data_IF_437987674058
#
_entry.id   IF_437987674058
#
_cell.length_a   1.000
_cell.length_b   1.000
_cell.length_c   1.000
_cell.angle_alpha   90.00
_cell.angle_beta   90.00
_cell.angle_gamma   90.00
#
_symmetry.space_group_name_H-M   'P 1'
#
loop_
_entity.id
_entity.type
_entity.pdbx_description
1 polymer ?
#
# COMPACT_ATOMS: atom_id res chain seq x y z
N UNK A 1 -9.08 -12.90 24.21
CA UNK A 1 -9.31 -13.13 22.37
C UNK A 1 -9.55 -11.41 22.05
N UNK A 2 -9.08 -10.69 20.93
CA UNK A 2 -9.60 -9.37 20.77
C UNK A 2 -11.35 -9.42 20.32
N UNK A 3 -11.83 -8.59 20.76
CA UNK A 3 -13.08 -8.21 20.10
C UNK A 3 -13.18 -7.37 18.71
N UNK A 4 -13.52 -8.11 17.68
CA UNK A 4 -13.45 -7.25 16.12
C UNK A 4 -14.56 -6.08 16.15
N UNK A 5 -14.36 -5.01 16.66
CA UNK A 5 -15.61 -3.85 16.79
C UNK A 5 -15.56 -3.20 15.34
N UNK A 6 -14.66 -3.63 14.25
CA UNK A 6 -14.80 -2.61 13.02
C UNK A 6 -14.92 -3.53 12.00
N UNK A 7 -14.54 -4.64 11.73
CA UNK A 7 -15.34 -5.99 10.89
C UNK A 7 -13.77 -5.91 10.17
N UNK A 8 -12.57 -5.68 10.71
CA UNK A 8 -11.49 -6.04 10.82
C UNK A 8 -10.84 -6.78 10.03
N UNK A 9 -11.28 -7.93 10.35
CA UNK A 9 -10.71 -9.57 10.53
C UNK A 9 -11.97 -10.23 9.79
N UNK A 10 -10.90 -11.65 9.11
CA UNK A 10 -11.46 -12.73 8.30
C UNK A 10 -12.56 -13.08 9.62
N UNK A 11 -13.58 -13.82 8.88
CA UNK A 11 -14.45 -14.35 9.87
C UNK A 11 -14.10 -15.85 10.30
N UNK A 12 -13.74 -16.20 11.05
CA UNK A 12 -13.01 -17.07 11.91
C UNK A 12 -11.46 -17.03 11.72
N UNK A 13 -11.20 -15.38 11.80
CA UNK A 13 -9.97 -15.09 11.41
C UNK A 13 -8.86 -14.63 12.48
N UNK A 14 -9.66 -14.71 13.72
CA UNK A 14 -8.99 -14.47 15.05
C UNK A 14 -8.66 -15.47 15.61
N UNK A 15 -7.30 -15.51 15.86
CA UNK A 15 -6.30 -16.59 16.53
C UNK A 15 -5.25 -16.41 16.74
N UNK A 16 -4.40 -16.76 17.92
CA UNK A 16 -2.78 -16.49 18.32
C UNK A 16 -2.11 -17.61 17.94
N UNK A 17 -1.15 -16.96 17.72
CA UNK A 17 0.35 -18.10 17.19
C UNK A 17 1.54 -16.44 17.90
N UNK A 18 1.84 -17.45 19.31
CA UNK A 18 2.49 -16.75 19.87
C UNK A 18 4.21 -16.97 18.95
N UNK A 19 4.77 -15.59 19.07
CA UNK A 19 6.29 -15.53 18.65
C UNK A 19 7.15 -15.96 19.79
N UNK A 20 8.42 -15.84 19.39
CA UNK A 20 9.32 -15.81 20.62
C UNK A 20 9.57 -15.27 21.85
N UNK A 21 9.71 -15.60 22.66
CA UNK A 21 9.67 -15.22 24.17
C UNK A 21 10.36 -13.71 24.17
N UNK A 22 11.76 -13.61 23.31
CA UNK A 22 12.33 -12.60 23.70
C UNK A 22 12.82 -11.97 21.91
N UNK A 23 13.12 -11.06 21.90
CA UNK A 23 13.14 -10.24 20.59
C UNK A 23 12.70 -8.90 20.76
N UNK A 24 13.03 -8.31 19.65
CA UNK A 24 13.01 -6.58 19.43
C UNK A 24 11.62 -6.14 19.33
N UNK A 25 11.16 -7.24 19.02
CA UNK A 25 8.89 -7.30 18.77
C UNK A 25 8.50 -7.83 20.10
N UNK A 26 9.32 -8.14 21.15
CA UNK A 26 8.39 -9.28 22.19
C UNK A 26 7.71 -8.10 22.87
N UNK A 27 6.56 -8.60 22.99
CA UNK A 27 5.06 -8.10 23.60
C UNK A 27 4.40 -7.55 23.14
N UNK A 28 4.66 -7.59 21.35
CA UNK A 28 3.64 -6.78 20.33
C UNK A 28 2.62 -7.97 19.70
N UNK A 29 1.87 -6.74 19.23
CA UNK A 29 0.89 -7.85 18.12
C UNK A 29 0.60 -7.69 16.79
N UNK A 30 0.47 -8.25 16.19
CA UNK A 30 0.21 -7.84 14.56
C UNK A 30 -0.83 -9.03 13.96
N UNK A 31 -1.17 -8.53 13.00
CA UNK A 31 -2.58 -8.75 11.64
C UNK A 31 -1.87 -8.94 10.42
N UNK A 32 -2.65 -9.79 10.19
CA UNK A 32 -1.77 -10.64 8.78
C UNK A 32 -2.96 -10.31 7.65
N UNK A 33 -2.43 -9.53 6.80
CA UNK A 33 -3.47 -9.55 5.33
C UNK A 33 -3.49 -10.99 5.20
N UNK A 34 -5.09 -11.36 4.72
CA UNK A 34 -5.46 -12.80 3.94
C UNK A 34 -5.13 -12.88 2.22
N UNK A 35 -4.21 -12.59 2.25
CA UNK A 35 -2.84 -12.88 0.76
C UNK A 35 -2.00 -13.43 1.34
N UNK A 36 -1.43 -13.33 2.36
CA UNK A 36 -0.30 -14.30 3.14
C UNK A 36 -0.65 -15.11 4.09
N UNK A 37 0.32 -16.24 3.69
CA UNK A 37 -0.01 -17.64 4.08
C UNK A 37 0.74 -17.84 5.62
N UNK A 38 0.03 -18.37 6.26
CA UNK A 38 -0.06 -18.94 7.51
C UNK A 38 0.14 -20.58 7.75
N UNK A 39 1.28 -21.31 7.91
CA UNK A 39 1.13 -22.95 7.83
C UNK A 39 -0.38 -23.32 8.68
N UNK A 40 -1.29 -24.12 8.07
CA UNK A 40 -2.01 -25.17 8.62
C UNK A 40 -3.39 -24.25 8.17
N UNK A 41 -3.22 -22.74 7.39
CA UNK A 41 -4.21 -22.06 7.03
C UNK A 41 -4.85 -21.84 6.01
N UNK A 42 -6.09 -21.46 5.67
CA UNK A 42 -6.54 -21.11 4.36
C UNK A 42 -6.25 -19.82 4.18
N UNK A 43 -5.73 -19.39 2.55
CA UNK A 43 -5.76 -17.98 2.55
C UNK A 43 -7.08 -18.05 1.12
N UNK A 44 -8.22 -17.02 1.53
CA UNK A 44 -8.90 -16.54 0.66
C UNK A 44 -8.95 -15.71 -0.20
N UNK A 45 -7.85 -14.90 -0.27
CA UNK A 45 -7.59 -13.73 -1.35
C UNK A 45 -8.73 -13.17 -1.56
N UNK A 46 -9.45 -12.75 -0.56
CA UNK A 46 -10.65 -11.93 -0.37
C UNK A 46 -11.93 -12.29 -0.76
N UNK A 47 -11.61 -13.83 -1.65
CA UNK A 47 -13.27 -14.80 -2.59
C UNK A 47 -13.02 -16.33 -1.83
N UNK A 48 -14.11 -16.25 -1.54
CA UNK A 48 -14.99 -17.41 -1.01
C UNK A 48 -14.50 -18.87 -2.27
N UNK A 49 -14.70 -18.43 -3.69
CA UNK A 49 -14.00 -19.42 -4.50
C UNK A 49 -12.75 -19.93 -4.12
N UNK A 50 -11.56 -18.46 -4.09
CA UNK A 50 -10.40 -19.11 -3.93
C UNK A 50 -10.45 -19.48 -2.72
N UNK A 51 -10.53 -19.32 -1.65
CA UNK A 51 -10.54 -20.14 -0.20
C UNK A 51 -10.78 -21.39 -0.33
N UNK A 52 -12.06 -22.09 -1.15
CA UNK A 52 -12.49 -23.25 -1.28
C UNK A 52 -11.88 -24.02 -2.28
N UNK A 53 -11.19 -23.71 -3.01
CA UNK A 53 -10.28 -24.45 -4.00
C UNK A 53 -9.05 -24.19 -4.14
N UNK A 54 -8.56 -24.00 -2.88
CA UNK A 54 -6.79 -23.66 -2.20
C UNK A 54 -6.64 -24.61 -1.00
N UNK A 55 -5.70 -25.50 -0.81
CA UNK A 55 -5.52 -26.27 0.65
C UNK A 55 -5.18 -24.98 1.26
N UNK A 56 -5.09 -25.69 2.74
CA UNK A 56 -4.35 -24.64 3.98
C UNK A 56 -2.89 -24.99 3.47
N UNK A 57 -1.98 -23.38 3.83
CA UNK A 57 -0.43 -23.25 3.43
C UNK A 57 0.09 -24.31 4.12
N UNK A 58 1.13 -24.72 3.67
CA UNK A 58 1.86 -25.69 3.83
C UNK A 58 3.48 -25.11 4.71
N UNK A 59 3.12 -23.75 4.42
CA UNK A 59 4.40 -23.16 5.28
C UNK A 59 3.27 -21.81 5.79
N UNK A 60 4.51 -21.05 6.81
CA UNK A 60 4.44 -19.95 6.99
C UNK A 60 5.19 -18.74 5.97
N UNK A 61 4.13 -17.80 5.74
CA UNK A 61 5.38 -17.20 4.66
C UNK A 61 6.61 -16.03 5.28
N UNK A 62 7.50 -16.17 4.72
CA UNK A 62 9.26 -15.90 5.45
C UNK A 62 8.84 -14.34 6.33
N UNK A 63 8.15 -13.50 5.73
CA UNK A 63 7.38 -12.14 6.41
C UNK A 63 6.79 -12.14 7.42
N UNK A 64 6.04 -13.17 7.61
CA UNK A 64 5.05 -13.87 9.07
C UNK A 64 6.49 -14.66 10.20
N UNK A 65 7.15 -15.14 9.65
CA UNK A 65 8.07 -16.40 10.50
C UNK A 65 8.98 -15.31 10.79
N UNK A 66 9.50 -14.37 10.02
CA UNK A 66 10.48 -13.62 10.54
C UNK A 66 10.31 -12.61 11.56
N UNK A 67 8.60 -11.95 12.02
CA UNK A 67 8.11 -11.32 12.67
C UNK A 67 8.12 -12.31 14.34
N UNK A 68 7.68 -13.66 13.69
CA UNK A 68 7.13 -14.49 14.85
C UNK A 68 8.40 -14.75 15.82
N UNK A 69 9.95 -14.61 14.89
CA UNK A 69 11.15 -15.19 15.09
C UNK A 69 11.47 -13.76 15.98
N UNK A 70 11.21 -12.47 15.84
CA UNK A 70 11.75 -11.19 16.61
C UNK A 70 10.73 -11.09 17.75
N UNK A 71 9.47 -12.23 18.12
CA UNK A 71 8.86 -12.11 19.40
C UNK A 71 7.35 -11.36 18.89
N UNK A 72 7.43 -11.01 17.98
CA UNK A 72 5.76 -10.36 18.03
C UNK A 72 4.70 -11.84 17.66
N UNK A 73 3.38 -11.53 18.21
CA UNK A 73 2.42 -12.44 17.91
C UNK A 73 1.59 -12.03 16.84
N UNK A 74 1.07 -13.26 16.02
CA UNK A 74 0.13 -13.35 15.18
C UNK A 74 -1.29 -13.05 16.04
N UNK A 75 -2.19 -11.93 15.73
CA UNK A 75 -3.70 -11.99 16.29
C UNK A 75 -4.83 -12.31 15.51
N UNK A 76 -4.39 -13.01 13.98
CA UNK A 76 -5.11 -13.37 12.89
C UNK A 76 -5.13 -12.48 11.51
N UNK A 77 -5.31 -12.96 10.52
CA UNK A 77 -5.90 -12.99 8.91
C UNK A 77 -7.15 -11.54 9.18
N UNK A 78 -6.68 -10.42 8.41
CA UNK A 78 -7.38 -9.47 7.85
C UNK A 78 -8.13 -9.48 6.98
N UNK A 79 -9.17 -8.70 6.74
CA UNK A 79 -10.00 -8.85 5.43
C UNK A 79 -8.78 -7.62 4.60
N UNK A 80 -9.70 -8.41 2.76
CA UNK A 80 -8.37 -7.76 1.68
C UNK A 80 -9.82 -7.55 0.75
N UNK A 81 -9.33 -6.50 -0.06
CA UNK A 81 -10.39 -6.85 -1.72
C UNK A 81 -9.95 -7.53 -2.72
N UNK A 82 -10.94 -8.59 -3.20
CA UNK A 82 -11.21 -9.75 -4.14
C UNK A 82 -9.60 -9.79 -4.76
N UNK A 83 -8.45 -10.69 -4.70
CA UNK A 83 -7.40 -10.71 -5.31
C UNK A 83 -6.87 -9.95 -5.51
N UNK A 84 -6.52 -8.97 -4.40
CA UNK A 84 -5.94 -7.42 -4.18
C UNK A 84 -6.50 -6.63 -5.38
N UNK A 85 -7.09 -7.07 -6.36
CA UNK A 85 -7.57 -6.22 -7.39
C UNK A 85 -7.96 -4.73 -7.25
N UNK A 86 -8.06 -3.87 -6.30
CA UNK A 86 -8.70 -2.50 -5.79
C UNK A 86 -7.98 -2.00 -5.00
N UNK A 87 -8.20 -1.13 -5.16
CA UNK A 87 -8.35 0.48 -3.61
C UNK A 87 -9.16 0.87 -2.93
N UNK A 88 -10.26 0.45 -3.06
CA UNK A 88 -11.29 0.92 -2.40
C UNK A 88 -11.38 0.60 -1.03
N UNK A 89 -11.19 -0.79 -0.71
CA UNK A 89 -11.47 -1.62 0.90
C UNK A 89 -12.70 -2.02 0.85
N UNK A 90 -13.36 -2.23 0.02
CA UNK A 90 -14.66 -2.74 -0.12
C UNK A 90 -14.73 -3.89 -0.24
N UNK A 91 -15.22 -5.11 -0.10
CA UNK A 91 -15.19 -6.64 -0.76
C UNK A 91 -17.31 -7.17 -0.14
N UNK A 92 -17.80 -7.56 -1.72
CA UNK A 92 -18.97 -7.99 -1.11
C UNK A 92 -19.23 -9.45 -0.56
N UNK A 93 -18.41 -10.23 -0.25
CA UNK A 93 -18.13 -11.43 0.39
C UNK A 93 -17.89 -11.05 2.10
N UNK A 94 -16.81 -10.67 2.26
CA UNK A 94 -16.62 -10.07 3.63
C UNK A 94 -16.70 -8.80 4.01
N UNK A 95 -17.33 -8.04 3.57
CA UNK A 95 -17.78 -6.82 3.97
C UNK A 95 -16.73 -5.88 3.98
N UNK A 96 -17.43 -4.36 4.50
CA UNK A 96 -15.90 -3.33 4.35
C UNK A 96 -15.73 -2.89 6.04
N UNK A 97 -14.94 -3.26 5.84
CA UNK A 97 -14.10 -2.48 7.08
C UNK A 97 -14.45 -1.57 8.42
N UNK A 98 -14.36 -0.55 8.98
CA UNK A 98 -15.23 0.57 8.99
C UNK A 98 -13.66 1.21 9.60
N UNK A 99 -13.20 2.54 8.75
CA UNK A 99 -12.41 3.41 9.18
C UNK A 99 -13.06 4.26 10.22
N UNK A 100 -12.90 4.17 11.41
CA UNK A 100 -12.86 5.28 12.86
C UNK A 100 -12.13 6.16 12.50
N UNK A 101 -11.40 6.80 11.72
CA UNK A 101 -10.96 8.20 11.80
C UNK A 101 -11.76 9.02 10.82
N UNK A 102 -12.41 8.18 9.69
CA UNK A 102 -13.40 9.05 8.58
C UNK A 102 -14.82 7.81 8.59
N UNK A 103 -15.61 8.34 9.94
CA UNK A 103 -16.92 7.73 9.62
C UNK A 103 -17.73 7.55 8.50
N UNK A 104 -17.83 6.64 8.04
CA UNK A 104 -19.20 6.83 6.90
C UNK A 104 -18.08 6.81 5.49
N UNK A 105 -16.81 6.51 5.61
CA UNK A 105 -16.28 6.73 4.29
C UNK A 105 -15.58 5.06 4.14
N UNK A 106 -14.62 5.22 2.95
CA UNK A 106 -13.79 3.73 2.57
C UNK A 106 -12.83 3.45 3.40
N UNK A 107 -11.82 2.75 3.90
CA UNK A 107 -11.05 2.78 4.25
C UNK A 107 -9.63 2.73 3.15
N UNK A 108 -10.13 2.31 2.60
CA UNK A 108 -9.18 2.18 1.24
C UNK A 108 -8.54 0.47 1.09
N UNK A 109 -7.93 0.02 0.07
CA UNK A 109 -7.77 -1.17 -0.32
C UNK A 109 -6.47 -1.20 -1.09
N UNK A 110 -5.71 -2.18 -1.11
CA UNK A 110 -6.57 -3.91 -0.81
C UNK A 110 -6.33 -4.40 0.58
N UNK A 111 -5.80 -3.61 1.42
CA UNK A 111 -5.06 -3.76 3.00
C UNK A 111 -6.18 -3.00 3.56
N UNK A 112 -7.69 -3.00 3.19
CA UNK A 112 -8.43 -2.52 4.28
C UNK A 112 -8.59 -2.99 5.50
N UNK A 113 -8.77 -4.59 5.71
CA UNK A 113 -8.87 -4.70 7.15
C UNK A 113 -7.30 -4.52 7.86
N UNK A 114 -6.75 -4.64 7.22
CA UNK A 114 -4.99 -4.40 8.08
C UNK A 114 -5.50 -2.89 8.75
N UNK A 115 -5.55 -2.11 7.48
CA UNK A 115 -5.96 -0.47 8.15
C UNK A 115 -6.82 -0.04 9.02
N UNK A 116 -7.64 -0.38 9.32
CA UNK A 116 -8.87 -0.37 10.17
C UNK A 116 -8.03 -1.39 11.29
N UNK A 117 -7.80 -1.98 11.69
CA UNK A 117 -7.18 -3.10 12.42
C UNK A 117 -6.25 -2.20 13.27
N UNK A 118 -5.41 -1.13 12.59
CA UNK A 118 -4.24 -0.46 13.13
C UNK A 118 -5.44 1.11 13.38
N UNK A 119 -5.98 1.75 12.60
CA UNK A 119 -6.77 2.67 13.02
C UNK A 119 -7.49 2.54 14.56
N UNK A 120 -8.11 1.79 14.62
CA UNK A 120 -9.06 0.77 15.84
C UNK A 120 -8.25 0.43 16.91
N UNK A 121 -6.89 0.43 16.79
CA UNK A 121 -6.24 0.22 17.91
C UNK A 121 -6.33 -1.09 18.07
N UNK A 122 -6.63 -2.58 17.30
CA UNK A 122 -6.97 -3.69 17.51
C UNK A 122 -5.30 -4.27 18.22
N UNK A 123 -4.23 -4.00 17.21
CA UNK A 123 -2.86 -4.31 17.34
C UNK A 123 -2.22 -2.97 16.94
N UNK A 124 -0.72 -3.59 17.51
CA UNK A 124 0.43 -2.63 17.29
C UNK A 124 0.90 -2.21 15.91
N UNK A 125 0.74 -3.46 14.30
CA UNK A 125 1.17 -3.34 13.64
C UNK A 125 0.46 -4.47 12.82
N UNK A 126 0.34 -3.97 11.89
CA UNK A 126 -0.23 -4.92 10.47
C UNK A 126 0.28 -5.20 9.00
N UNK A 127 0.58 -6.82 8.61
CA UNK A 127 1.24 -6.63 7.60
C UNK A 127 0.09 -5.99 6.37
N UNK A 128 0.28 -5.49 5.35
CA UNK A 128 -0.24 -5.49 4.07
C UNK A 128 0.50 -6.01 2.77
N UNK A 129 -0.01 -5.59 1.77
CA UNK A 129 0.80 -5.96 0.28
C UNK A 129 0.30 -4.45 -0.56
N UNK A 130 1.30 -4.09 -1.15
CA UNK A 130 1.38 -2.67 -2.03
C UNK A 130 1.99 -3.55 -3.61
N UNK A 131 0.83 -3.12 -4.66
CA UNK A 131 1.37 -3.46 -5.87
C UNK A 131 0.64 -1.61 -6.85
N UNK A 132 -0.16 -1.56 -6.64
CA UNK A 132 -0.58 -0.18 -6.80
C UNK A 132 -1.25 0.89 -5.96
N UNK A 133 -0.80 0.70 -4.45
CA UNK A 133 -0.96 1.69 -3.31
C UNK A 133 -1.96 0.84 -2.21
N UNK A 134 -1.98 -0.36 -2.46
CA UNK A 134 -2.33 -1.28 -1.26
C UNK A 134 -1.75 -0.82 -0.04
N UNK A 135 -0.91 -0.55 0.02
CA UNK A 135 -0.75 0.07 1.55
C UNK A 135 -1.01 1.63 1.58
N UNK A 136 -0.05 2.54 0.69
CA UNK A 136 -0.24 4.01 0.94
C UNK A 136 -2.01 4.51 0.68
N UNK A 137 -2.41 3.97 -0.08
CA UNK A 137 -3.70 4.43 0.18
C UNK A 137 -5.05 4.32 1.12
N UNK A 138 -4.94 3.08 1.77
CA UNK A 138 -5.49 3.00 3.27
C UNK A 138 -5.08 3.75 4.56
N UNK A 139 -3.22 3.73 4.14
CA UNK A 139 -2.65 4.36 5.13
C UNK A 139 -3.18 5.92 5.57
N UNK A 140 -3.01 6.57 4.15
CA UNK A 140 -4.10 7.65 3.69
C UNK A 140 -5.41 7.75 4.35
N UNK A 141 -6.38 7.52 3.89
CA UNK A 141 -7.57 7.38 4.45
C UNK A 141 -7.86 6.70 5.90
N UNK A 142 -7.30 5.95 6.31
CA UNK A 142 -7.49 5.89 8.05
C UNK A 142 -6.54 6.81 9.11
N UNK A 143 -5.31 7.72 8.45
CA UNK A 143 -4.59 8.43 9.12
C UNK A 143 -3.99 7.67 9.84
N UNK A 144 -3.45 6.73 9.34
CA UNK A 144 -2.10 6.16 10.06
C UNK A 144 -1.34 6.32 9.37
N UNK A 145 0.71 5.24 9.57
CA UNK A 145 1.50 5.10 8.70
C UNK A 145 1.59 4.40 8.30
N UNK A 146 1.85 3.74 6.67
CA UNK A 146 1.60 2.78 6.13
C UNK A 146 3.27 2.89 5.12
N UNK A 147 4.04 1.53 4.82
CA UNK A 147 5.10 2.09 4.09
C UNK A 147 4.63 0.97 2.48
N UNK A 148 5.09 1.17 1.11
CA UNK A 148 5.27 0.29 0.74
C UNK A 148 6.94 0.40 0.37
N UNK A 149 7.51 -0.58 0.57
CA UNK A 149 8.94 -1.17 0.53
C UNK A 149 9.74 -1.03 -0.60
N UNK A 150 10.83 -0.87 -1.19
CA UNK A 150 11.21 -1.02 -2.56
C UNK A 150 11.04 -2.48 -2.98
N UNK A 151 10.95 -2.28 -3.87
CA UNK A 151 10.47 -3.60 -4.57
C UNK A 151 11.93 -4.77 -4.58
N UNK A 152 11.04 -5.97 -4.39
CA UNK A 152 12.18 -7.19 -4.45
C UNK A 152 12.47 -6.98 -2.70
N UNK A 153 12.42 -5.84 -2.11
CA UNK A 153 13.71 -5.89 -0.74
C UNK A 153 12.93 -6.89 0.57
N UNK A 154 11.70 -7.36 -0.03
CA UNK A 154 11.23 -8.21 1.39
C UNK A 154 10.56 -9.73 0.44
N UNK A 155 10.75 -11.07 0.62
CA UNK A 155 10.13 -11.97 0.07
C UNK A 155 9.18 -12.27 -0.12
N UNK A 156 8.67 -12.26 -1.60
CA UNK A 156 6.96 -12.83 -1.54
C UNK A 156 6.49 -14.49 -1.91
N UNK A 157 7.31 -14.81 -1.41
CA UNK A 157 7.25 -16.59 -0.78
C UNK A 157 5.89 -16.58 0.10
N UNK A 158 4.94 -17.07 -0.35
CA UNK A 158 4.08 -17.29 0.68
C UNK A 158 2.60 -16.23 0.09
N UNK A 159 2.73 -15.28 -0.12
CA UNK A 159 2.12 -13.88 -0.79
C UNK A 159 1.46 -14.70 -2.17
N UNK A 160 -0.32 -14.51 -2.12
CA UNK A 160 -1.06 -14.50 -3.45
C UNK A 160 -0.66 -13.38 -4.00
N UNK A 161 -0.26 -13.92 -5.44
CA UNK A 161 0.89 -12.36 -6.31
C UNK A 161 -0.81 -11.27 -6.90
N UNK A 162 -0.12 -10.42 -7.12
CA UNK A 162 -1.23 -9.94 -8.43
C UNK A 162 -0.21 -9.65 -9.35
N UNK A 163 0.99 -8.95 -9.56
CA UNK A 163 1.32 -8.68 -10.34
C UNK A 163 3.20 -8.97 -9.81
N UNK A 164 3.62 -9.43 -9.81
CA UNK A 164 5.02 -9.84 -8.69
C UNK A 164 6.20 -9.00 -9.61
N UNK A 165 5.90 -8.07 -10.71
CA UNK A 165 6.92 -7.12 -11.01
C UNK A 165 6.69 -5.96 -10.73
N UNK A 166 6.02 -5.83 -9.54
CA UNK A 166 5.62 -4.89 -8.24
C UNK A 166 5.41 -4.65 -7.49
N UNK A 167 4.28 -6.06 -6.73
CA UNK A 167 4.32 -6.46 -5.52
C UNK A 167 5.38 -6.55 -4.47
N UNK A 168 4.80 -5.71 -3.78
CA UNK A 168 5.60 -5.82 -2.44
C UNK A 168 4.69 -6.22 -0.99
N UNK A 169 5.49 -6.55 -0.43
CA UNK A 169 5.33 -6.96 1.54
C UNK A 169 5.04 -5.22 2.24
N UNK A 170 4.39 -4.90 2.41
CA UNK A 170 4.26 -3.47 3.23
C UNK A 170 3.73 -3.73 4.65
N UNK A 171 4.21 -2.85 5.71
CA UNK A 171 2.99 -2.66 7.22
C UNK A 171 2.65 -1.47 7.49
N UNK A 172 1.18 -1.57 8.51
CA UNK A 172 1.04 -0.11 8.96
C UNK A 172 1.06 -0.60 10.32
N UNK A 173 1.30 0.82 10.52
CA UNK A 173 1.04 1.54 12.49
C UNK A 173 1.14 2.78 12.83
N UNK A 174 0.34 2.64 14.15
CA UNK A 174 -0.50 4.24 14.59
C UNK A 174 0.97 4.90 14.72
N UNK A 175 1.82 4.99 15.33
CA UNK A 175 3.25 5.90 15.75
C UNK A 175 4.21 5.05 14.24
N UNK A 176 5.16 6.32 14.44
CA UNK A 176 6.52 6.30 13.80
C UNK A 176 7.44 5.35 14.19
N UNK A 177 7.60 5.24 15.68
CA UNK A 177 8.47 4.17 16.13
C UNK A 177 7.88 3.29 16.10
N UNK A 178 6.58 2.67 15.86
CA UNK A 178 6.54 1.34 16.15
C UNK A 178 7.14 1.07 13.85
N UNK A 179 6.67 1.82 13.26
CA UNK A 179 6.93 2.09 11.94
C UNK A 179 8.36 0.94 11.67
N UNK A 180 9.37 2.47 12.49
CA UNK A 180 10.65 1.86 12.34
C UNK A 180 10.97 0.61 12.99
N UNK A 181 10.60 0.24 14.15
CA UNK A 181 10.48 -0.54 14.89
C UNK A 181 10.68 -2.59 14.03
N UNK A 182 9.75 -2.24 13.58
CA UNK A 182 8.95 -3.39 12.68
C UNK A 182 9.90 -3.04 11.43
N UNK A 183 10.30 -1.97 10.51
CA UNK A 183 11.29 -1.95 9.60
C UNK A 183 12.73 -2.70 9.85
N UNK A 184 13.35 -2.45 11.33
CA UNK A 184 14.39 -2.52 11.35
C UNK A 184 14.92 -4.14 11.59
N UNK A 185 13.41 -5.53 12.07
CA UNK A 185 13.18 -6.46 12.06
C UNK A 185 13.16 -7.08 10.62
N UNK A 186 11.79 -6.32 9.60
CA UNK A 186 11.61 -6.73 8.34
C UNK A 186 13.24 -6.75 6.95
N UNK A 187 13.59 -5.24 7.05
CA UNK A 187 14.30 -5.36 5.95
C UNK A 187 15.69 -5.94 6.35
N UNK A 188 16.42 -6.57 5.11
CA UNK A 188 17.65 -6.98 5.65
C UNK A 188 18.59 -5.75 5.67
N UNK A 189 19.71 -6.35 6.60
CA UNK A 189 21.01 -5.64 7.24
C UNK A 189 21.67 -5.05 5.55
N UNK A 190 22.30 -4.26 5.66
CA UNK A 190 22.79 -3.63 4.52
C UNK A 190 22.31 -2.84 3.64
N UNK A 191 21.52 -1.82 4.12
CA UNK A 191 21.25 -0.77 3.84
C UNK A 191 21.76 0.75 3.30
N UNK A 192 21.83 1.14 2.41
CA UNK A 192 22.52 2.68 2.03
C UNK A 192 21.84 3.36 2.74
N UNK A 193 22.83 3.85 4.00
CA UNK A 193 22.25 4.86 4.48
C UNK A 193 22.21 6.07 3.47
N UNK A 194 20.72 6.87 3.88
CA UNK A 194 20.15 7.78 2.90
C UNK A 194 20.10 9.02 3.90
N UNK A 195 20.97 9.82 3.29
CA UNK A 195 20.34 11.71 4.29
C UNK A 195 19.99 12.36 3.01
N UNK A 196 19.02 12.87 3.04
CA UNK A 196 18.28 13.94 2.02
C UNK A 196 19.05 15.32 2.03
N UNK A 197 19.35 15.98 0.84
CA UNK A 197 20.28 17.23 0.63
C UNK A 197 19.44 17.92 -0.20
N UNK A 198 18.35 17.28 -0.96
CA UNK A 198 17.58 18.09 -1.84
C UNK A 198 15.46 18.01 -1.15
N UNK A 199 15.18 18.70 -1.17
CA UNK A 199 13.53 18.38 -0.68
C UNK A 199 12.88 18.52 -1.88
N UNK A 200 11.73 17.52 -2.95
CA UNK A 200 11.47 17.79 -4.18
C UNK A 200 9.97 17.91 -3.88
N UNK A 201 9.34 18.57 -4.31
CA UNK A 201 7.49 19.32 -4.58
C UNK A 201 7.62 18.80 -6.17
N UNK A 202 6.69 17.32 -6.37
CA UNK A 202 6.27 17.27 -7.03
C UNK A 202 5.20 18.00 -7.83
N UNK A 203 5.42 18.85 -8.56
CA UNK A 203 4.22 20.07 -8.87
C UNK A 203 3.14 19.32 -9.86
N UNK A 204 3.27 18.45 -10.35
CA UNK A 204 2.36 17.82 -11.64
C UNK A 204 1.59 16.54 -10.53
N UNK A 205 2.45 15.99 -9.55
CA UNK A 205 1.74 15.19 -8.59
C UNK A 205 0.75 16.20 -7.75
N UNK A 206 0.91 16.99 -7.10
CA UNK A 206 0.32 18.27 -6.45
C UNK A 206 -1.16 18.74 -7.40
N UNK A 207 -0.73 19.08 -8.54
CA UNK A 207 -2.13 19.33 -8.88
C UNK A 207 -3.06 17.96 -9.33
N UNK A 208 -2.75 16.91 -8.83
CA UNK A 208 -3.76 15.54 -8.88
C UNK A 208 -4.69 16.31 -7.32
N UNK A 209 -4.11 16.72 -6.38
CA UNK A 209 -5.06 17.01 -5.42
C UNK A 209 -6.20 17.71 -5.05
N UNK A 210 -7.49 17.72 -4.54
CA UNK A 210 -8.26 18.58 -4.22
C UNK A 210 -8.37 19.44 -4.27
N UNK A 211 -8.84 20.58 -4.52
CA UNK A 211 -8.92 22.09 -4.28
C UNK A 211 -8.76 22.10 -2.52
N UNK A 212 -10.21 21.50 -2.00
CA UNK A 212 -9.70 21.59 -0.06
C UNK A 212 -8.36 21.12 0.37
N UNK A 213 -7.50 19.76 -0.63
CA UNK A 213 -6.52 19.40 0.20
C UNK A 213 -5.13 20.47 0.08
N UNK A 214 -5.42 21.17 -1.07
CA UNK A 214 -3.84 22.12 -1.15
C UNK A 214 -3.74 22.89 0.16
N UNK A 215 -3.83 23.54 0.60
CA UNK A 215 -3.43 24.35 2.02
C UNK A 215 -3.32 23.52 3.31
N UNK A 216 -3.98 22.13 3.80
CA UNK A 216 -3.30 20.98 4.33
C UNK A 216 -2.29 20.90 3.88
N UNK A 217 -1.92 20.02 2.72
CA UNK A 217 -0.61 19.58 2.64
C UNK A 217 0.37 20.88 2.09
N UNK A 218 0.49 21.87 1.93
CA UNK A 218 1.41 22.65 1.98
C UNK A 218 1.74 23.21 3.43
N UNK A 219 0.68 23.21 4.33
CA UNK A 219 1.32 23.02 5.64
C UNK A 219 2.20 21.79 5.73
N UNK A 220 1.75 21.01 5.66
CA UNK A 220 2.64 19.33 5.70
C UNK A 220 3.92 19.61 5.09
N UNK A 221 3.97 20.14 3.83
CA UNK A 221 4.95 20.53 2.97
C UNK A 221 5.98 21.27 3.81
N UNK A 222 5.64 22.30 4.28
CA UNK A 222 6.30 23.35 4.74
C UNK A 222 6.95 22.64 6.21
N UNK A 223 5.96 21.96 7.24
CA UNK A 223 6.64 21.21 8.59
C UNK A 223 7.49 20.49 7.82
N UNK A 224 7.93 19.62 6.74
CA UNK A 224 8.63 18.68 6.17
C UNK A 224 10.15 19.74 5.76
N UNK A 225 9.88 20.72 5.46
CA UNK A 225 11.20 21.77 5.24
C UNK A 225 11.59 22.50 6.37
N UNK A 226 11.05 22.65 7.32
CA UNK A 226 11.59 23.15 8.60
C UNK A 226 12.12 22.21 9.53
N UNK A 227 11.82 21.20 9.49
CA UNK A 227 12.08 19.97 10.59
C UNK A 227 13.16 19.17 9.91
N UNK A 228 13.36 19.13 8.74
CA UNK A 228 14.84 18.58 7.94
C UNK A 228 15.93 19.85 7.86
N UNK A 229 15.79 20.90 7.77
CA UNK A 229 16.67 21.86 7.06
C UNK A 229 16.78 21.99 6.11
N UNK A 230 15.87 21.73 5.05
CA UNK A 230 15.59 22.12 3.90
C UNK A 230 14.96 23.14 2.92
N UNK A 231 15.54 23.17 1.59
CA UNK A 231 14.69 24.11 1.22
C UNK A 231 14.18 23.57 -0.18
N UNK A 232 12.73 24.18 -0.27
CA UNK A 232 12.30 22.78 -0.82
C UNK A 232 12.39 23.44 -2.46
N UNK A 233 11.96 22.37 -3.56
CA UNK A 233 12.24 22.92 -5.06
C UNK A 233 10.99 22.07 -5.30
N UNK A 234 10.17 22.94 -6.22
CA UNK A 234 9.58 22.39 -6.93
C UNK A 234 10.17 21.84 -8.32
N UNK A 235 9.58 20.73 -8.81
CA UNK A 235 9.95 20.00 -10.05
C UNK A 235 8.58 19.34 -10.36
N UNK A 236 8.62 18.61 -12.14
CA UNK A 236 7.84 17.96 -12.23
C UNK A 236 8.30 16.60 -12.02
N UNK A 237 7.69 14.94 -11.75
CA UNK A 237 7.88 13.52 -11.64
C UNK A 237 8.16 13.45 -13.70
N UNK A 238 7.35 13.94 -14.32
CA UNK A 238 7.28 13.69 -15.17
C UNK A 238 8.38 14.59 -16.42
N UNK A 239 8.32 14.00 -17.76
CA UNK A 239 9.10 15.05 -18.92
C UNK A 239 8.23 16.07 -19.70
N UNK A 240 8.48 17.35 -20.17
CA UNK A 240 7.82 18.22 -20.93
C UNK A 240 6.79 17.26 -21.79
N UNK A 241 7.36 16.55 -22.19
CA UNK A 241 6.37 15.25 -23.37
C UNK A 241 5.77 14.65 -22.85
N UNK A 242 5.33 14.26 -21.72
CA UNK A 242 4.61 13.14 -20.77
C UNK A 242 4.10 13.66 -19.87
N UNK A 243 3.15 12.87 -19.27
CA UNK A 243 2.25 12.97 -18.32
C UNK A 243 1.88 11.94 -17.20
N UNK A 244 1.15 12.16 -16.23
CA UNK A 244 1.21 11.22 -15.24
C UNK A 244 0.07 9.83 -15.70
N UNK A 245 -1.31 10.71 -16.50
CA UNK A 245 -2.09 10.20 -17.02
C UNK A 245 -1.29 8.43 -18.15
N UNK A 246 -0.65 8.99 -18.30
CA UNK A 246 0.61 7.69 -19.58
C UNK A 246 1.01 6.97 -18.34
N UNK A 247 1.64 7.37 -16.82
CA UNK A 247 2.20 6.09 -16.46
C UNK A 247 1.18 5.50 -15.88
N UNK A 248 -0.05 5.74 -15.59
CA UNK A 248 -1.19 5.31 -14.65
C UNK A 248 -1.47 3.92 -16.32
N UNK A 249 -1.74 4.25 -17.57
CA UNK A 249 -1.99 3.72 -18.48
C UNK A 249 -1.05 2.29 -18.42
N UNK A 250 0.31 2.76 -18.51
CA UNK A 250 1.01 1.59 -18.67
C UNK A 250 0.90 1.22 -17.39
N UNK A 251 0.46 1.30 -15.84
CA UNK A 251 0.22 0.27 -15.11
C UNK A 251 -0.64 -0.36 -15.32
N UNK A 252 -1.76 0.40 -15.51
CA UNK A 252 -3.08 -0.36 -15.77
C UNK A 252 -2.87 -1.77 -16.52
N UNK A 253 -2.02 -1.69 -17.87
CA UNK A 253 -1.94 -2.32 -19.05
C UNK A 253 -1.01 -3.88 -18.45
N UNK A 254 -0.11 -3.28 -18.02
CA UNK A 254 1.28 -4.07 -17.03
C UNK A 254 0.29 -4.83 -16.10
N UNK A 255 -0.49 -4.50 -15.87
CA UNK A 255 -1.31 -4.89 -14.26
C UNK A 255 -1.73 -6.32 -14.64
N UNK A 256 -2.78 -5.86 -16.13
CA UNK A 256 -3.90 -6.62 -16.41
C UNK A 256 -3.34 -7.29 -17.01
N UNK A 257 -2.19 -7.66 -18.08
CA UNK A 257 -1.55 -8.67 -18.42
C UNK A 257 -0.81 -9.52 -17.31
N UNK A 258 0.03 -9.31 -16.33
CA UNK A 258 0.75 -10.08 -15.15
C UNK A 258 -0.62 -10.70 -14.39
N UNK A 259 -1.53 -10.19 -13.94
CA UNK A 259 -2.39 -10.80 -13.30
C UNK A 259 -3.29 -11.44 -13.82
N UNK A 260 -3.60 -11.76 -15.11
CA UNK A 260 -4.53 -12.60 -16.30
C UNK A 260 -3.43 -13.41 -16.41
N UNK A 261 -2.18 -13.41 -16.72
CA UNK A 261 -1.42 -14.49 -16.98
C UNK A 261 -1.41 -15.70 -15.44
N UNK A 262 -1.25 -14.94 -14.64
CA UNK A 262 -1.24 -15.89 -12.84
C UNK A 262 -3.06 -16.31 -12.94
N UNK A 263 -3.93 -15.28 -12.83
CA UNK A 263 -5.36 -15.87 -12.25
C UNK A 263 -6.06 -16.19 -13.42
N UNK A 264 -5.95 -16.04 -14.44
CA UNK A 264 -6.92 -16.17 -15.70
C UNK A 264 -7.25 -17.92 -15.59
N UNK A 265 -6.65 -18.81 -15.78
CA UNK A 265 -6.70 -20.55 -15.57
C UNK A 265 -7.67 -20.48 -14.67
N UNK A 266 -6.87 -19.99 -13.46
CA UNK A 266 -8.39 -20.29 -12.34
C UNK A 266 -9.43 -19.81 -12.66
N UNK A 267 -9.86 -18.78 -12.53
CA UNK A 267 -11.05 -17.71 -12.71
C UNK A 267 -11.81 -18.50 -14.20
N UNK A 268 -11.41 -19.16 -15.26
CA UNK A 268 -11.76 -20.05 -16.21
C UNK A 268 -12.52 -21.01 -15.84
N UNK A 269 -11.95 -21.55 -14.78
CA UNK A 269 -12.65 -22.85 -14.38
C UNK A 269 -13.04 -22.98 -12.94
N UNK A 270 -13.39 -21.76 -12.48
CA UNK A 270 -14.05 -21.79 -11.01
C UNK A 270 -15.22 -20.57 -11.05
N UNK A 271 -15.19 -19.81 -12.24
CA UNK A 271 -16.20 -18.87 -12.28
C UNK A 271 -16.49 -18.13 -10.67
N UNK A 272 -15.87 -17.52 -10.14
CA UNK A 272 -15.15 -17.14 -8.77
C UNK A 272 -16.46 -16.24 -8.28
N UNK A 273 -17.33 -15.91 -9.02
CA UNK A 273 -18.72 -14.87 -8.39
C UNK A 273 -18.16 -13.26 -7.89
N UNK A 274 -17.14 -12.78 -8.84
CA UNK A 274 -16.56 -11.56 -8.77
C UNK A 274 -17.63 -10.25 -8.49
N UNK A 275 -17.54 -9.65 -7.57
CA UNK A 275 -17.88 -7.71 -7.47
C UNK A 275 -17.67 -7.81 -9.30
N UNK A 276 -19.19 -6.47 -9.50
CA UNK A 276 -18.89 -6.36 -11.04
C UNK A 276 -17.90 -5.23 -11.00
N UNK A 277 -17.56 -4.49 -10.23
CA UNK A 277 -15.84 -3.97 -10.65
C UNK A 277 -14.62 -4.58 -10.83
N UNK A 278 -14.40 -5.80 -9.73
CA UNK A 278 -13.74 -6.82 -9.85
C UNK A 278 -13.67 -7.32 -11.42
N UNK A 279 -15.12 -8.06 -11.80
CA UNK A 279 -15.25 -9.09 -13.15
C UNK A 279 -15.16 -7.54 -14.06
N UNK A 280 -15.47 -6.52 -14.12
CA UNK A 280 -14.99 -5.85 -15.23
C UNK A 280 -13.26 -5.18 -15.33
N UNK A 281 -12.38 -5.37 -14.70
CA UNK A 281 -11.54 -5.45 -14.26
C UNK A 281 -10.90 -6.53 -15.10
N UNK A 282 -11.30 -8.02 -14.52
CA UNK A 282 -10.64 -9.00 -15.36
C UNK A 282 -11.12 -9.56 -16.75
N UNK A 283 -12.10 -9.12 -17.28
CA UNK A 283 -12.68 -8.98 -17.93
C UNK A 283 -11.63 -8.07 -19.27
N UNK A 284 -11.07 -6.78 -18.73
CA UNK A 284 -10.21 -6.03 -19.77
C UNK A 284 -8.98 -6.52 -19.67
N UNK A 285 -8.38 -7.22 -18.19
CA UNK A 285 -7.02 -8.28 -17.69
C UNK A 285 -7.28 -9.46 -19.31
N UNK A 286 -8.36 -9.87 -19.66
CA UNK A 286 -8.04 -10.97 -20.60
C UNK A 286 -7.97 -10.48 -22.08
N UNK A 287 -8.19 -9.18 -22.35
CA UNK A 287 -7.95 -8.46 -24.00
C UNK A 287 -7.05 -8.27 -24.16
N UNK A 288 -6.06 -8.01 -22.90
CA UNK A 288 -4.73 -7.23 -23.08
C UNK A 288 -3.56 -8.53 -23.77
N UNK A 289 -3.07 -7.95 -25.10
CA UNK A 289 -1.98 -8.87 -26.00
C UNK A 289 -0.50 -8.50 -25.18
N UNK A 290 0.19 -9.68 -26.13
CA UNK A 290 1.46 -9.36 -25.57
C UNK A 290 1.83 -7.96 -26.17
N UNK A 291 1.27 -7.50 -27.01
CA UNK A 291 2.42 -6.61 -27.73
C UNK A 291 1.85 -4.73 -26.80
N UNK A 292 0.52 -5.08 -26.35
CA UNK A 292 0.54 -3.81 -25.65
C UNK A 292 1.38 -3.77 -24.56
N UNK A 293 1.48 -5.33 -23.63
CA UNK A 293 1.86 -5.45 -22.78
C UNK A 293 3.79 -5.05 -22.76
N UNK A 294 4.41 -5.28 -23.94
CA UNK A 294 5.46 -5.02 -24.61
C UNK A 294 5.35 -3.40 -24.45
N UNK A 295 4.87 -2.59 -25.26
CA UNK A 295 4.53 -1.62 -25.14
C UNK A 295 4.86 -0.52 -23.53
N UNK A 296 3.62 -1.01 -22.93
CA UNK A 296 3.64 -0.87 -21.89
C UNK A 296 4.82 -0.62 -20.52
N UNK A 297 5.46 -1.93 -20.99
CA UNK A 297 7.23 -2.49 -20.19
C UNK A 297 8.25 -1.28 -21.07
N UNK A 298 8.53 -0.74 -21.68
CA UNK A 298 9.13 0.12 -22.45
C UNK A 298 8.87 1.49 -21.95
N UNK A 299 7.42 1.95 -22.02
CA UNK A 299 7.27 3.00 -21.03
C UNK A 299 7.80 2.93 -19.76
N UNK A 300 7.18 1.74 -19.13
CA UNK A 300 8.02 1.92 -17.48
C UNK A 300 9.04 2.39 -17.27
N UNK A 301 9.88 1.19 -18.20
CA UNK A 301 11.57 1.45 -18.37
C UNK A 301 11.65 2.71 -18.41
N UNK A 302 11.35 4.30 -19.32
CA UNK A 302 11.28 5.06 -19.59
C UNK A 302 11.01 6.05 -18.22
N UNK A 303 10.21 5.93 -17.57
CA UNK A 303 9.26 6.23 -16.20
C UNK A 303 10.40 5.76 -15.39
N UNK A 304 10.89 4.58 -14.83
CA UNK A 304 11.89 4.21 -14.19
C UNK A 304 13.22 5.18 -14.54
N UNK A 305 13.57 5.11 -15.55
CA UNK A 305 15.20 6.06 -15.51
C UNK A 305 14.52 7.31 -15.19
N UNK A 306 13.30 7.88 -15.81
CA UNK A 306 13.41 9.49 -15.08
C UNK A 306 13.34 9.56 -13.53
N UNK A 307 12.92 8.72 -13.28
CA UNK A 307 12.37 8.74 -11.38
C UNK A 307 13.97 8.22 -10.75
N UNK A 308 14.63 7.80 -11.39
CA UNK A 308 15.88 6.97 -10.77
C UNK A 308 17.08 7.97 -10.89
N UNK A 309 16.71 9.18 -11.91
CA UNK A 309 17.60 10.13 -12.17
C UNK A 309 16.93 11.44 -11.30
N UNK A 310 15.97 11.60 -11.02
CA UNK A 310 15.20 12.71 -10.31
C UNK A 310 15.72 12.56 -8.64
N UNK A 311 15.41 11.09 -8.37
CA UNK A 311 15.68 10.67 -6.64
C UNK A 311 16.90 10.93 -6.29
N UNK A 312 18.07 10.24 -7.65
CA UNK A 312 19.29 10.03 -7.58
C UNK A 312 20.10 9.27 -6.09
N UNK A 313 20.62 10.23 -5.58
CA UNK A 313 21.13 9.81 -3.95
C UNK A 313 21.08 10.48 -2.84
N UNK A 314 20.27 11.56 -2.94
CA UNK A 314 20.33 12.54 -2.29
C UNK A 314 18.82 13.29 -2.13
N UNK A 315 17.82 12.61 -3.51
CA UNK A 315 16.43 13.82 -2.96
C UNK A 315 15.28 12.89 -2.29
N UNK A 316 15.12 13.97 -1.35
CA UNK A 316 13.49 12.99 -0.91
C UNK A 316 12.51 13.83 -1.63
N UNK A 317 11.28 13.04 -2.29
CA UNK A 317 10.33 13.80 -3.21
C UNK A 317 9.68 13.34 -2.36
N UNK A 318 8.07 14.61 -2.38
CA UNK A 318 6.84 14.67 -1.68
C UNK A 318 5.84 14.73 -2.41
N UNK A 319 5.04 14.04 -2.01
CA UNK A 319 3.70 13.78 -3.00
C UNK A 319 2.78 13.45 -2.28
N UNK A 320 1.20 13.71 -2.61
CA UNK A 320 0.08 13.48 -2.02
C UNK A 320 -0.11 12.19 -1.94
N UNK A 321 -0.43 11.25 -0.81
CA UNK A 321 -0.49 10.13 -0.32
C UNK A 321 -2.04 9.63 -1.43
N UNK A 322 -3.01 10.37 -1.65
CA UNK A 322 -3.97 10.59 -1.96
C UNK A 322 -4.55 11.81 -2.78
N UNK A 323 -5.80 11.92 -3.37
CA UNK A 323 -5.91 13.20 -4.36
C UNK A 323 -6.47 14.28 -3.18
N UNK A 324 -7.16 13.74 -2.11
CA UNK A 324 -7.99 14.00 -0.73
C UNK A 324 -8.36 12.88 0.27
N UNK A 325 -9.51 13.05 0.66
CA UNK A 325 -9.89 12.34 2.00
C UNK A 325 -10.87 10.54 1.57
N UNK A 326 -10.73 10.17 2.17
CA UNK A 326 -11.22 9.08 2.18
C UNK A 326 -13.01 9.17 1.66
N UNK A 327 -13.03 8.39 0.13
CA UNK A 327 -14.63 9.01 -0.18
C UNK A 327 -15.53 8.21 0.81
N UNK A 328 -17.06 8.63 0.61
CA UNK A 328 -17.90 8.13 1.65
C UNK A 328 -18.19 6.64 0.62
N UNK A 329 -18.62 5.96 1.65
CA UNK A 329 -19.06 4.64 1.58
C UNK A 329 -20.65 4.25 0.21
N UNK A 330 -19.96 3.99 -0.77
CA UNK A 330 -21.21 3.45 -1.85
C UNK A 330 -21.53 4.92 -2.67
N UNK A 331 -20.30 5.80 -2.76
CA UNK A 331 -19.81 6.65 -3.29
C UNK A 331 -19.53 6.52 -5.14
N UNK A 332 -20.47 6.49 -6.11
CA UNK A 332 -20.37 5.84 -7.40
C UNK A 332 -19.84 7.05 -8.47
N UNK A 333 -20.15 6.47 -9.70
CA UNK A 333 -20.04 7.91 -10.43
C UNK A 333 -18.99 8.50 -11.38
N UNK A 334 -18.97 9.67 -12.10
CA UNK A 334 -17.62 9.79 -12.60
C UNK A 334 -16.78 10.56 -12.00
N UNK A 335 -17.39 11.40 -10.87
CA UNK A 335 -16.59 12.01 -9.94
C UNK A 335 -15.68 10.91 -9.33
N UNK A 336 -16.23 10.28 -8.56
CA UNK A 336 -15.06 8.95 -8.07
C UNK A 336 -14.65 8.14 -8.96
N UNK A 337 -14.96 8.09 -10.26
CA UNK A 337 -14.31 7.06 -11.15
C UNK A 337 -13.04 8.42 -11.40
N UNK A 338 -13.07 9.46 -11.72
CA UNK A 338 -11.82 10.41 -11.70
C UNK A 338 -11.24 10.37 -10.12
N UNK A 339 -11.69 10.65 -9.63
CA UNK A 339 -10.68 10.30 -8.27
C UNK A 339 -10.18 8.99 -7.74
N UNK A 340 -10.44 7.67 -8.05
CA UNK A 340 -9.59 6.58 -8.55
C UNK A 340 -8.57 6.60 -9.63
N UNK A 341 -8.67 7.37 -10.86
CA UNK A 341 -7.85 7.53 -11.64
C UNK A 341 -6.41 8.36 -11.62
N UNK A 342 -7.24 9.80 -10.19
CA UNK A 342 -6.17 10.26 -9.94
C UNK A 342 -5.02 10.06 -8.81
N UNK A 343 -5.54 9.40 -7.96
CA UNK A 343 -5.18 8.20 -6.35
C UNK A 343 -4.08 7.33 -7.32
N UNK A 344 -4.79 6.40 -8.89
CA UNK A 344 -3.59 5.69 -9.42
C UNK A 344 -2.72 6.13 -9.93
N UNK A 345 -2.88 7.37 -10.70
CA UNK A 345 -1.76 8.36 -11.33
C UNK A 345 -0.61 8.82 -10.15
N UNK A 346 -1.17 9.46 -8.98
CA UNK A 346 -0.22 9.45 -7.67
C UNK A 346 0.83 8.10 -6.97
N UNK A 347 0.11 6.90 -7.15
CA UNK A 347 0.69 5.88 -6.41
C UNK A 347 1.30 5.49 -7.68
N UNK A 348 1.28 5.29 -9.15
CA UNK A 348 2.05 4.66 -10.29
C UNK A 348 3.97 5.85 -10.12
N UNK A 349 3.82 6.61 -9.06
CA UNK A 349 4.93 7.34 -8.93
C UNK A 349 6.13 6.45 -8.52
N UNK A 350 5.57 6.25 -7.42
CA UNK A 350 6.78 5.13 -6.72
C UNK A 350 6.73 3.74 -7.73
N UNK A 351 6.04 3.68 -7.58
CA UNK A 351 5.09 1.84 -7.97
C UNK A 351 5.56 1.31 -8.80
N UNK A 352 5.71 2.14 -9.82
CA UNK A 352 6.48 1.99 -11.72
C UNK A 352 8.05 1.53 -11.51
N UNK A 353 8.86 2.33 -10.78
CA UNK A 353 10.24 2.55 -10.49
C UNK A 353 10.41 1.84 -9.53
N UNK A 354 9.77 1.10 -8.71
CA UNK A 354 9.86 0.31 -7.73
C UNK A 354 10.50 0.29 -6.42
N UNK A 355 10.18 2.22 -6.16
CA UNK A 355 10.93 2.87 -5.21
C UNK A 355 10.10 2.44 -3.61
N UNK A 356 11.12 2.41 -2.50
CA UNK A 356 10.32 3.00 -1.76
C UNK A 356 9.25 3.96 -0.86
N UNK A 357 8.30 4.19 -0.46
CA UNK A 357 7.41 5.80 -0.30
C UNK A 357 6.34 5.40 0.52
N UNK A 358 6.84 6.36 2.12
CA UNK A 358 6.16 5.68 3.33
C UNK A 358 4.96 7.40 3.42
N UNK A 359 3.78 6.44 3.52
CA UNK A 359 2.70 7.81 3.76
C UNK A 359 2.61 8.19 5.36
N UNK A 360 3.08 9.44 5.34
CA UNK A 360 2.41 10.40 6.97
C UNK A 360 1.43 10.79 6.78
N UNK A 361 0.81 10.52 8.52
CA UNK A 361 -0.62 11.27 8.64
C UNK A 361 -0.62 12.40 9.03
N UNK A 362 0.16 13.69 8.19
CA UNK A 362 0.23 14.79 8.40
C UNK A 362 -0.66 15.90 8.09
N UNK A 363 -1.81 15.49 8.00
CA UNK A 363 -3.06 16.33 7.61
C UNK A 363 -4.70 16.18 7.63
N UNK A 364 -5.50 16.77 7.58
CA UNK A 364 -6.73 16.99 7.68
C UNK A 364 -7.28 18.02 6.67
N UNK A 365 -8.00 17.18 6.27
CA UNK A 365 -9.34 17.87 5.35
C UNK A 365 -10.59 18.08 6.03
N UNK A 366 -11.04 19.17 6.26
CA UNK A 366 -12.29 18.98 7.43
C UNK A 366 -12.78 18.27 8.30
N UNK A 367 -11.50 17.66 8.92
CA UNK A 367 -11.54 16.63 10.32
C UNK A 367 -11.22 15.23 9.38
N UNK A 368 -11.33 15.10 8.33
CA UNK A 368 -10.97 13.65 7.80
C UNK A 368 -9.37 13.71 7.39
N UNK A 369 -8.57 12.42 7.41
CA UNK A 369 -7.04 12.51 7.27
C UNK A 369 -7.16 12.31 5.83
N UNK A 370 -5.97 12.89 5.55
CA UNK A 370 -5.19 12.69 4.20
C UNK A 370 -3.59 12.85 4.76
N UNK A 371 -2.98 11.44 3.94
CA UNK A 371 -1.58 11.43 3.69
C UNK A 371 -0.67 12.27 2.79
N UNK A 372 0.43 13.22 3.66
CA UNK A 372 1.38 13.45 2.66
C UNK A 372 2.52 12.11 2.96
N UNK A 373 3.49 11.78 1.56
CA UNK A 373 3.95 10.62 1.16
C UNK A 373 5.45 11.33 0.71
N UNK A 374 6.43 10.53 1.84
CA UNK A 374 7.94 10.73 1.24
C UNK A 374 8.23 9.65 0.32
N UNK A 375 9.47 9.67 -0.90
CA UNK A 375 9.77 8.69 -1.92
C UNK A 375 11.27 8.78 -1.95
N UNK A 376 12.14 7.86 -1.26
CA UNK A 376 13.36 8.12 -1.33
C UNK A 376 14.14 6.96 -2.30
N UNK A 377 15.08 6.58 -2.52
CA UNK A 377 15.95 5.88 -3.41
C UNK A 377 15.56 4.34 -3.35
N UNK A 378 15.80 4.09 -3.75
CA UNK A 378 15.58 2.95 -3.93
C UNK A 378 16.97 1.69 -2.99
N UNK A 379 16.28 0.75 -2.08
CA UNK A 379 16.78 0.54 -0.20
C UNK A 379 17.10 1.37 0.46
N UNK A 380 16.56 2.52 0.35
CA UNK A 380 16.77 3.72 1.70
C UNK A 380 15.39 3.47 2.77
N UNK A 381 14.55 2.39 2.57
CA UNK A 381 13.17 2.12 3.31
C UNK A 381 13.49 2.23 4.99
N UNK A 382 14.83 1.71 5.97
CA UNK A 382 14.90 2.19 6.88
C UNK A 382 15.14 3.55 6.91
N UNK A 383 15.66 3.92 6.50
CA UNK A 383 16.10 5.71 6.28
C UNK A 383 14.77 6.38 5.95
N UNK A 384 13.98 6.42 5.36
CA UNK A 384 12.40 6.65 5.34
C UNK A 384 11.60 6.75 6.39
N UNK A 385 11.97 5.52 7.25
CA UNK A 385 11.15 5.35 8.44
C UNK A 385 11.57 6.22 9.87
N UNK A 386 13.02 6.01 9.50
CA UNK A 386 13.50 7.36 10.39
C UNK A 386 13.74 8.69 10.54
N UNK A 387 13.53 8.90 9.18
CA UNK A 387 13.16 10.35 8.89
C UNK A 387 11.44 10.54 8.81
N UNK A 388 10.85 9.39 8.77
CA UNK A 388 9.31 9.34 9.03
C UNK A 388 9.27 9.39 10.70
N UNK A 389 9.75 9.45 11.58
CA UNK A 389 10.10 9.29 12.82
C UNK A 389 9.96 10.69 13.52
N UNK A 390 11.38 11.14 12.50
CA UNK A 390 11.71 12.46 12.64
C UNK A 390 10.69 13.94 12.52
N UNK A 391 9.93 13.54 11.30
CA UNK A 391 8.74 14.06 10.78
C UNK A 391 7.45 14.34 11.88
N UNK A 392 7.39 13.25 12.48
CA UNK A 392 6.00 12.67 13.09
C UNK A 392 6.45 13.26 14.63
N UNK A 393 7.57 13.83 14.95
CA UNK A 393 7.93 14.55 16.58
C UNK A 393 7.75 16.07 16.44
N UNK A 394 8.10 16.55 15.11
CA UNK A 394 7.96 18.22 14.71
C UNK A 394 6.68 18.34 14.80
#
# INVERSE_FOLDING_TARGET
>A
MIEDSVGAFMPEGIYEIQGAAEGALAGTYFAVKDLIDIEGRRTSAGNPAWLSSHDAAAKTAPCVTTLLEAGATVIGKTVTDELAYSLNGDNIHYGTPVNVNAPGCVPGGSSSGSAAAIAAGLCDFALGTDTGGSVRIPASYCGIFGIRTSHGRIPLEGVVPLMPSLDTVGWFARTAEMMERVGAVMLPHGEVGFTPRRLLVLRDAFALADGTAIDPLNTAIRHCADTLGLDLVEVDATASDDDLENWRSAFRTLSAAETWSIHGPWISSHEPGFSPAIAERFAFASTVSEQEARKANAVRDLITRRMLDLVGKDALLLVPSAPGPAPALGAAGEEIESFRQRAQRLTSIAGLPGLPQLSLPLCKVDGLPLGLSIIGPRGSDLSLLQLGTQLARG
#
